data_IF_312285928503
#
_entry.id   IF_312285928503
#
_cell.length_a   1.000
_cell.length_b   1.000
_cell.length_c   1.000
_cell.angle_alpha   90.00
_cell.angle_beta   90.00
_cell.angle_gamma   90.00
#
_symmetry.space_group_name_H-M   'P 1'
#
loop_
_entity.id
_entity.type
_entity.pdbx_description
1 polymer ?
#
# COMPACT_ATOMS: atom_id res chain seq x y z
N UNK A 1 39.84 -24.53 -15.63
CA UNK A 1 38.76 -23.87 -15.90
C UNK A 1 38.00 -24.50 -14.82
N UNK A 2 36.70 -23.50 -14.69
CA UNK A 2 35.20 -23.69 -14.34
C UNK A 2 35.56 -23.88 -12.55
N UNK A 3 34.99 -22.44 -12.18
CA UNK A 3 34.68 -22.39 -10.69
C UNK A 3 32.90 -22.96 -10.58
N UNK A 4 33.23 -23.52 -9.48
CA UNK A 4 32.48 -23.87 -8.70
C UNK A 4 31.34 -23.09 -8.69
N UNK A 5 29.88 -22.66 -8.69
CA UNK A 5 28.28 -22.25 -8.31
C UNK A 5 27.80 -23.27 -7.95
N UNK A 6 27.78 -22.90 -6.55
CA UNK A 6 26.25 -23.43 -5.50
C UNK A 6 25.35 -22.71 -6.19
N UNK A 7 24.41 -23.93 -6.06
CA UNK A 7 22.74 -23.38 -6.44
C UNK A 7 22.67 -23.33 -5.13
N UNK A 8 22.83 -21.65 -4.64
CA UNK A 8 22.11 -21.56 -3.76
C UNK A 8 20.52 -21.22 -4.42
N UNK A 9 19.37 -22.74 -3.64
CA UNK A 9 18.28 -22.71 -3.78
C UNK A 9 17.52 -21.60 -3.21
N UNK A 10 16.67 -20.68 -3.86
CA UNK A 10 16.18 -18.76 -3.50
C UNK A 10 15.57 -19.69 -2.76
N UNK A 11 15.18 -20.27 -1.20
CA UNK A 11 14.32 -20.45 -0.50
C UNK A 11 13.23 -19.03 -0.20
N UNK A 12 11.83 -18.88 -1.25
CA UNK A 12 11.22 -18.47 -0.86
C UNK A 12 10.28 -18.48 0.32
N UNK A 13 11.26 -18.39 1.60
CA UNK A 13 10.19 -17.61 3.01
C UNK A 13 8.92 -17.08 2.75
N UNK A 14 7.70 -17.65 3.32
CA UNK A 14 6.12 -16.62 3.72
C UNK A 14 6.38 -17.05 4.91
N UNK A 15 5.75 -16.31 5.93
CA UNK A 15 5.61 -16.42 6.97
C UNK A 15 4.02 -15.59 7.24
N UNK A 16 3.11 -16.44 7.59
CA UNK A 16 1.81 -15.87 8.09
C UNK A 16 1.46 -15.77 9.44
N UNK A 17 1.42 -14.65 9.42
CA UNK A 17 1.04 -14.09 10.83
C UNK A 17 -0.12 -14.17 11.21
N UNK A 18 -1.37 -14.88 11.70
CA UNK A 18 -2.51 -14.67 12.08
C UNK A 18 -3.07 -14.33 13.69
N UNK A 19 -4.10 -13.70 13.73
CA UNK A 19 -4.17 -13.63 15.14
C UNK A 19 -3.29 -13.02 16.51
N UNK A 20 -2.04 -11.85 15.83
CA UNK A 20 -1.40 -11.50 17.29
C UNK A 20 -1.57 -10.40 16.93
N UNK A 21 -2.24 -9.90 18.62
CA UNK A 21 -2.53 -8.69 18.85
C UNK A 21 -1.63 -7.65 19.57
N UNK A 22 -0.74 -7.07 19.12
CA UNK A 22 0.35 -6.69 20.12
C UNK A 22 -0.03 -5.27 20.77
N UNK A 23 -0.74 -5.86 21.80
CA UNK A 23 -1.57 -4.80 22.88
C UNK A 23 -0.49 -4.07 23.90
N UNK A 24 0.92 -4.76 23.69
CA UNK A 24 1.38 -4.08 24.79
C UNK A 24 2.97 -3.44 23.47
N UNK A 25 3.56 -2.21 23.93
CA UNK A 25 4.94 -1.55 23.53
C UNK A 25 6.22 -3.00 22.96
N UNK A 26 6.02 -4.28 24.07
CA UNK A 26 7.15 -5.42 24.03
C UNK A 26 6.91 -5.96 22.88
N UNK A 27 5.45 -5.97 22.00
CA UNK A 27 5.07 -6.38 20.44
C UNK A 27 5.63 -5.71 19.33
N UNK A 28 6.18 -4.52 19.27
CA UNK A 28 6.33 -3.82 18.18
C UNK A 28 6.93 -3.80 17.38
N UNK A 29 8.20 -4.63 18.41
CA UNK A 29 9.62 -4.99 17.94
C UNK A 29 9.24 -6.55 17.00
N UNK A 30 8.09 -7.04 17.08
CA UNK A 30 7.99 -8.49 16.47
C UNK A 30 7.68 -7.72 14.84
N UNK A 31 6.84 -7.06 14.63
CA UNK A 31 7.15 -6.43 12.87
C UNK A 31 8.21 -6.11 12.63
N UNK A 32 9.11 -5.33 13.27
CA UNK A 32 10.70 -4.79 12.83
C UNK A 32 11.17 -5.81 12.79
N UNK A 33 11.34 -6.84 13.50
CA UNK A 33 12.17 -8.33 13.90
C UNK A 33 12.14 -8.94 12.22
N UNK A 34 10.63 -8.79 11.75
CA UNK A 34 10.29 -9.44 10.26
C UNK A 34 11.06 -8.72 9.13
N UNK A 35 10.44 -7.54 9.41
CA UNK A 35 11.19 -6.37 8.45
C UNK A 35 12.57 -6.21 7.90
N UNK A 36 13.47 -6.97 9.21
CA UNK A 36 14.81 -6.74 8.95
C UNK A 36 15.28 -8.37 8.92
N UNK A 37 14.34 -9.35 8.80
CA UNK A 37 14.72 -10.62 8.48
C UNK A 37 15.06 -10.71 6.65
N UNK A 38 16.14 -11.02 6.71
CA UNK A 38 17.06 -11.19 5.49
C UNK A 38 16.62 -12.07 4.08
N UNK A 39 15.90 -13.58 4.76
CA UNK A 39 15.38 -14.50 4.16
C UNK A 39 13.85 -14.46 4.13
N UNK A 40 12.86 -13.53 4.63
CA UNK A 40 11.75 -13.24 4.29
C UNK A 40 11.32 -12.74 3.07
N UNK A 41 10.65 -13.25 2.38
CA UNK A 41 10.03 -12.52 0.91
C UNK A 41 8.72 -12.11 1.15
N UNK A 42 7.45 -13.07 2.02
CA UNK A 42 6.14 -12.65 2.21
C UNK A 42 6.08 -12.90 3.70
N UNK A 43 5.20 -11.48 4.21
CA UNK A 43 4.83 -11.56 5.23
C UNK A 43 3.09 -10.97 5.17
N UNK A 44 2.45 -12.11 5.25
CA UNK A 44 1.06 -11.32 6.23
C UNK A 44 1.19 -11.87 7.38
N UNK A 45 0.53 -10.44 8.06
CA UNK A 45 0.31 -10.10 9.43
C UNK A 45 -1.38 -9.52 9.58
N UNK A 46 -2.02 -10.36 10.43
CA UNK A 46 -3.02 -9.94 10.95
C UNK A 46 -3.13 -10.00 12.73
N UNK A 47 -3.62 -8.64 13.14
CA UNK A 47 -3.63 -8.29 14.48
C UNK A 47 -2.87 -6.68 14.62
N UNK A 48 -3.13 -6.38 15.53
CA UNK A 48 -2.68 -4.73 15.95
C UNK A 48 -0.88 -4.62 16.31
N UNK A 49 -0.44 -4.10 16.01
CA UNK A 49 0.46 -3.77 15.50
C UNK A 49 1.62 -2.61 16.22
N UNK A 50 0.82 -1.51 16.86
CA UNK A 50 1.57 -0.05 17.17
C UNK A 50 2.01 0.73 16.27
N UNK A 51 2.76 1.80 16.98
CA UNK A 51 3.21 2.32 16.14
C UNK A 51 4.79 1.97 15.60
N UNK A 52 5.80 2.29 14.58
CA UNK A 52 6.64 1.75 14.40
C UNK A 52 7.66 2.76 14.38
N UNK A 53 8.63 2.05 15.25
CA UNK A 53 9.86 3.04 15.27
C UNK A 53 10.87 3.20 14.36
N UNK A 54 11.82 4.27 13.84
CA UNK A 54 12.56 4.77 12.22
C UNK A 54 14.00 3.67 12.62
N UNK A 55 14.33 3.14 13.24
CA UNK A 55 15.67 2.56 13.47
C UNK A 55 15.66 1.19 13.37
N UNK A 56 15.19 0.53 12.50
CA UNK A 56 15.13 -0.91 11.96
C UNK A 56 15.82 -1.08 10.72
N UNK A 57 17.08 -2.17 11.12
CA UNK A 57 17.32 -2.46 9.99
C UNK A 57 16.50 -3.09 8.77
N UNK A 58 16.58 -2.19 7.49
CA UNK A 58 15.33 -2.51 6.75
C UNK A 58 15.67 -3.83 5.80
N UNK A 59 15.35 -5.43 5.86
CA UNK A 59 15.35 -6.28 4.48
C UNK A 59 15.46 -6.36 3.29
N UNK A 60 16.39 -6.38 2.73
CA UNK A 60 16.29 -6.11 1.19
C UNK A 60 15.62 -7.07 0.28
N UNK A 61 14.88 -7.91 0.98
CA UNK A 61 14.47 -9.31 0.34
C UNK A 61 12.95 -9.76 0.63
N UNK A 62 11.95 -8.76 0.96
CA UNK A 62 11.11 -8.39 1.67
C UNK A 62 10.03 -8.24 -0.01
N UNK A 63 9.10 -9.07 -0.34
CA UNK A 63 8.45 -8.58 -1.85
C UNK A 63 6.95 -8.52 -1.80
N UNK A 64 6.58 -8.98 -0.56
CA UNK A 64 5.02 -9.01 -0.53
C UNK A 64 4.94 -8.69 0.72
N UNK A 65 3.86 -7.72 1.44
CA UNK A 65 3.30 -7.15 2.59
C UNK A 65 2.04 -7.28 2.90
N UNK A 66 1.18 -7.97 3.61
CA UNK A 66 -0.56 -7.74 3.22
C UNK A 66 -0.05 -7.57 5.26
N UNK A 67 -1.38 -6.73 5.44
CA UNK A 67 -1.15 -5.92 6.94
C UNK A 67 -2.72 -5.59 6.89
N UNK A 68 -3.23 -6.57 7.97
CA UNK A 68 -4.59 -6.69 8.09
C UNK A 68 -5.01 -6.44 10.06
N UNK A 69 -5.83 -5.39 10.02
CA UNK A 69 -6.39 -5.16 11.53
C UNK A 69 -4.95 -4.17 12.23
N UNK A 70 -3.79 -3.89 11.49
CA UNK A 70 -2.58 -3.31 12.20
C UNK A 70 -2.95 -2.41 13.05
N UNK A 71 -3.94 -1.75 12.38
CA UNK A 71 -3.58 -0.13 13.13
C UNK A 71 -2.43 0.97 13.16
N UNK A 72 -1.54 0.95 11.52
CA UNK A 72 -0.11 1.51 11.54
C UNK A 72 -0.55 2.82 11.90
N UNK A 73 0.11 3.58 12.73
CA UNK A 73 0.20 5.40 12.89
C UNK A 73 0.62 5.76 11.20
N UNK A 74 0.50 7.31 11.41
CA UNK A 74 0.98 8.02 9.73
C UNK A 74 2.53 7.92 10.12
N UNK A 75 3.06 7.74 10.82
CA UNK A 75 4.07 7.89 11.08
C UNK A 75 5.19 6.40 10.44
N UNK A 76 3.95 5.30 10.30
CA UNK A 76 4.78 4.24 10.13
C UNK A 76 5.72 4.38 8.11
N UNK A 77 4.55 5.07 7.29
CA UNK A 77 4.98 5.19 6.18
C UNK A 77 6.14 5.13 5.72
N UNK A 78 7.10 6.45 6.73
CA UNK A 78 8.46 6.86 6.16
C UNK A 78 8.77 5.04 6.34
N UNK A 79 8.85 4.68 7.43
CA UNK A 79 9.53 2.74 6.76
C UNK A 79 8.84 2.40 6.05
N UNK A 80 8.09 1.81 5.72
CA UNK A 80 7.58 0.90 4.70
C UNK A 80 7.64 1.35 3.16
N UNK A 81 7.93 3.12 3.21
CA UNK A 81 8.68 3.15 1.63
C UNK A 81 9.97 3.16 1.49
N UNK A 82 10.72 2.92 2.65
CA UNK A 82 12.19 2.50 2.25
C UNK A 82 12.51 0.83 2.31
N UNK A 83 11.44 0.11 1.89
CA UNK A 83 11.69 -1.95 1.44
C UNK A 83 11.70 -1.48 0.11
N UNK A 84 13.25 -2.10 -0.24
CA UNK A 84 14.19 -1.76 -1.28
C UNK A 84 13.32 -3.13 -2.00
N UNK A 85 12.24 -3.71 -2.57
CA UNK A 85 12.81 -4.52 -2.79
C UNK A 85 11.33 -5.12 -2.90
N UNK A 86 10.04 -4.58 -1.94
CA UNK A 86 8.81 -4.37 -1.93
C UNK A 86 7.98 -4.22 -2.87
N UNK A 87 6.84 -5.23 -4.15
CA UNK A 87 6.32 -5.16 -4.62
C UNK A 87 5.04 -5.44 -4.84
N UNK A 88 4.43 -6.02 -3.25
CA UNK A 88 3.25 -5.89 -3.57
C UNK A 88 3.05 -5.05 -1.75
N UNK A 89 1.78 -4.49 -1.86
CA UNK A 89 1.83 -3.87 -0.49
C UNK A 89 0.47 -3.64 -0.43
N UNK A 90 -0.21 -4.40 0.56
CA UNK A 90 -2.21 -4.76 0.77
C UNK A 90 -2.07 -4.05 1.99
N UNK A 91 -3.00 -3.12 2.37
CA UNK A 91 -3.04 -2.39 3.74
C UNK A 91 -5.15 -2.66 3.65
N UNK A 92 -5.66 -3.54 4.98
CA UNK A 92 -6.92 -4.21 4.54
C UNK A 92 -7.33 -3.81 5.63
N UNK A 93 -8.98 -3.56 6.51
CA UNK A 93 -9.47 -3.63 7.66
C UNK A 93 -8.50 -2.77 8.64
N UNK A 94 -9.01 -1.54 8.30
CA UNK A 94 -7.85 -0.48 9.35
C UNK A 94 -6.52 -1.15 9.82
N UNK A 95 -5.85 -1.44 8.79
CA UNK A 95 -4.60 -1.35 9.03
C UNK A 95 -3.99 -0.23 8.90
N UNK A 96 -4.11 0.62 8.59
CA UNK A 96 -3.51 2.31 8.41
C UNK A 96 -4.84 3.20 9.15
N UNK A 97 -4.46 3.45 10.51
CA UNK A 97 -5.02 4.41 11.08
C UNK A 97 -4.94 6.39 10.68
N UNK A 98 -3.58 6.37 10.01
CA UNK A 98 -3.22 7.48 9.66
C UNK A 98 -4.07 8.46 8.60
N UNK A 99 -4.34 9.68 8.69
CA UNK A 99 -5.22 10.22 8.15
C UNK A 99 -4.74 10.69 6.18
N UNK A 100 -3.41 10.75 6.35
CA UNK A 100 -2.29 10.76 5.18
C UNK A 100 -1.37 9.91 5.17
N UNK A 101 -1.96 9.22 3.88
CA UNK A 101 -0.68 8.19 3.45
C UNK A 101 0.70 9.91 2.63
N UNK A 102 1.63 9.88 3.08
CA UNK A 102 2.53 10.67 2.08
C UNK A 102 3.52 9.85 1.80
N UNK A 103 4.18 9.65 0.89
CA UNK A 103 4.46 8.73 0.19
C UNK A 103 6.02 9.59 -0.81
N UNK A 104 7.40 9.73 -0.06
CA UNK A 104 8.19 10.73 -0.42
C UNK A 104 8.89 10.23 -1.30
N UNK A 105 9.56 11.74 -2.42
CA UNK A 105 10.41 11.27 -3.49
C UNK A 105 11.74 9.98 -2.65
N UNK A 106 11.76 8.91 -4.46
CA UNK A 106 12.10 7.79 -4.47
C UNK A 106 11.64 6.78 -3.06
N UNK A 107 10.27 6.51 -2.83
CA UNK A 107 9.78 5.90 -1.56
C UNK A 107 9.50 4.72 -3.07
N UNK A 108 8.70 3.54 -2.26
CA UNK A 108 8.89 2.60 -2.61
C UNK A 108 9.13 2.30 -4.62
N UNK A 109 10.81 2.00 -4.46
CA UNK A 109 11.21 1.98 -5.11
C UNK A 109 10.62 0.95 -6.39
N UNK A 110 10.11 -0.47 -5.65
CA UNK A 110 10.29 -1.52 -6.57
C UNK A 110 8.60 -1.49 -6.24
N UNK A 111 7.86 -0.70 -5.76
CA UNK A 111 5.96 -1.46 -5.71
C UNK A 111 5.15 -1.34 -7.00
N UNK A 112 5.08 -2.33 -7.21
CA UNK A 112 3.78 -2.98 -8.56
C UNK A 112 2.54 -2.63 -8.08
N UNK A 113 2.26 -3.27 -7.05
CA UNK A 113 0.90 -3.70 -6.45
C UNK A 113 0.42 -2.85 -5.19
N UNK A 114 0.08 -1.34 -5.31
CA UNK A 114 -0.86 -1.29 -3.90
C UNK A 114 -2.30 -1.45 -3.58
N UNK A 115 -2.63 -2.28 -2.46
CA UNK A 115 -3.81 -2.26 -2.30
C UNK A 115 -4.74 -1.59 -1.26
N UNK A 116 -5.50 -0.40 -0.73
CA UNK A 116 -5.89 -0.19 0.47
C UNK A 116 -7.37 -0.47 0.34
N UNK A 117 -7.98 -1.20 1.57
CA UNK A 117 -9.00 -1.60 1.80
C UNK A 117 -9.76 -1.36 2.66
N UNK A 118 -10.94 -0.88 2.87
CA UNK A 118 -11.02 -0.69 4.45
C UNK A 118 -10.26 0.08 4.57
N UNK A 119 -9.92 1.45 4.42
CA UNK A 119 -9.63 2.33 5.46
C UNK A 119 -10.45 3.36 6.10
N UNK A 120 -11.12 3.31 7.17
CA UNK A 120 -12.03 4.08 7.58
C UNK A 120 -11.49 6.10 7.90
N UNK A 121 -9.95 5.64 8.47
CA UNK A 121 -9.57 6.85 8.72
C UNK A 121 -8.42 7.48 7.36
N UNK A 122 -8.63 6.84 6.22
CA UNK A 122 -7.81 7.68 5.09
C UNK A 122 -8.66 8.59 4.44
N UNK A 123 -7.98 9.67 4.78
CA UNK A 123 -8.64 11.10 4.18
C UNK A 123 -7.90 11.40 2.36
N UNK A 124 -6.18 11.42 2.88
CA UNK A 124 -5.51 11.95 1.69
C UNK A 124 -4.50 11.03 1.36
N UNK A 125 -3.98 11.08 0.06
CA UNK A 125 -2.88 10.07 -0.04
C UNK A 125 -2.04 11.11 -0.86
N UNK A 126 -0.78 11.25 -0.22
CA UNK A 126 0.36 12.83 -0.99
C UNK A 126 1.71 11.34 -1.65
N UNK A 127 1.73 11.83 -3.05
CA UNK A 127 2.70 11.09 -4.00
C UNK A 127 3.34 11.72 -4.54
N UNK A 128 4.75 12.35 -3.53
CA UNK A 128 5.91 12.90 -4.47
C UNK A 128 6.03 12.58 -5.47
N UNK A 129 6.59 13.65 -6.61
CA UNK A 129 7.41 13.06 -7.85
C UNK A 129 8.29 12.34 -7.46
N UNK A 130 8.68 11.29 -8.14
CA UNK A 130 9.50 9.90 -8.29
C UNK A 130 9.06 8.49 -7.29
N UNK A 131 7.84 9.27 -6.30
CA UNK A 131 7.78 8.34 -5.89
C UNK A 131 6.45 7.01 -6.57
N UNK A 132 7.09 6.09 -6.26
CA UNK A 132 6.81 4.60 -6.76
C UNK A 132 6.62 4.22 -8.00
N UNK A 133 8.15 4.41 -8.42
CA UNK A 133 7.99 4.60 -10.10
C UNK A 133 7.67 3.35 -11.06
N UNK A 134 7.70 2.28 -10.52
CA UNK A 134 6.74 1.30 -11.45
C UNK A 134 5.56 0.72 -10.66
N UNK A 135 4.90 1.25 -10.17
CA UNK A 135 3.41 0.95 -9.83
C UNK A 135 2.58 0.81 -11.28
N UNK A 136 1.54 -0.13 -11.32
CA UNK A 136 1.01 -1.15 -12.19
C UNK A 136 0.06 -1.70 -11.57
N UNK A 137 -0.52 -1.61 -10.70
CA UNK A 137 -1.42 -2.02 -10.39
C UNK A 137 -1.92 -1.07 -8.99
N UNK A 138 -3.22 -0.47 -8.67
CA UNK A 138 -4.13 0.15 -7.59
C UNK A 138 -5.24 -0.27 -7.40
N UNK A 139 -5.75 -0.68 -6.30
CA UNK A 139 -7.04 -0.84 -5.77
C UNK A 139 -7.25 0.11 -4.22
N UNK A 140 -8.37 0.77 -4.98
CA UNK A 140 -9.00 1.58 -3.66
C UNK A 140 -10.54 1.12 -3.08
N UNK A 141 -10.80 0.26 -2.55
CA UNK A 141 -12.47 -0.31 -1.98
C UNK A 141 -12.38 0.70 -0.47
N UNK A 142 -13.54 0.90 -0.73
CA UNK A 142 -14.32 1.22 1.17
C UNK A 142 -13.56 1.90 1.65
N UNK A 143 -12.76 2.88 1.32
CA UNK A 143 -12.09 4.06 2.10
C UNK A 143 -13.08 5.25 2.11
N UNK A 144 -13.72 5.21 2.81
CA UNK A 144 -14.99 6.13 2.87
C UNK A 144 -14.44 7.73 3.09
N UNK A 145 -13.92 8.34 3.89
CA UNK A 145 -13.25 9.48 4.23
C UNK A 145 -11.88 10.15 3.09
N UNK A 146 -11.83 9.11 1.77
CA UNK A 146 -10.55 9.51 1.52
C UNK A 146 -11.36 10.64 -0.17
N UNK A 147 -10.58 11.98 0.06
CA UNK A 147 -10.67 12.59 -0.89
C UNK A 147 -10.43 12.25 -2.31
N UNK A 148 -10.81 11.80 -3.04
CA UNK A 148 -10.51 11.25 -4.48
C UNK A 148 -10.21 11.85 -5.54
N UNK A 149 -10.05 13.46 -5.61
CA UNK A 149 -8.93 14.36 -5.49
C UNK A 149 -7.54 14.19 -5.24
N UNK A 150 -7.06 13.10 -4.15
CA UNK A 150 -6.16 13.27 -3.72
C UNK A 150 -5.36 11.98 -4.34
N UNK A 151 -6.29 11.40 -4.86
CA UNK A 151 -5.72 9.64 -5.37
C UNK A 151 -4.91 9.76 -6.78
N UNK A 152 -3.23 9.88 -6.39
CA UNK A 152 -2.45 10.26 -7.13
C UNK A 152 -2.65 9.77 -8.55
N UNK A 153 -2.69 10.77 -9.74
CA UNK A 153 -2.65 10.48 -10.51
C UNK A 153 -1.70 10.44 -11.69
N UNK A 154 -0.97 9.13 -11.43
CA UNK A 154 -0.21 8.64 -11.55
C UNK A 154 -0.01 8.90 -13.45
N UNK A 155 1.25 8.75 -14.16
CA UNK A 155 1.22 9.20 -15.72
C UNK A 155 0.46 8.06 -16.69
N UNK A 156 0.17 8.20 -17.46
CA UNK A 156 -0.94 7.64 -18.05
C UNK A 156 -0.12 5.86 -18.69
N UNK A 157 0.60 5.53 -18.75
CA UNK A 157 1.64 4.66 -19.27
C UNK A 157 2.02 3.11 -18.48
N UNK A 158 1.64 3.26 -16.70
CA UNK A 158 2.08 2.41 -15.71
C UNK A 158 0.98 1.38 -15.65
N UNK A 159 -0.08 1.67 -15.84
CA UNK A 159 -0.78 0.83 -15.07
C UNK A 159 -1.45 -0.29 -15.95
N UNK A 160 -1.71 -1.70 -15.58
CA UNK A 160 -2.75 -2.41 -16.17
C UNK A 160 -4.01 -2.94 -15.20
N UNK A 161 -3.99 -2.25 -14.21
CA UNK A 161 -4.99 -2.41 -13.42
C UNK A 161 -5.42 -1.47 -12.37
N UNK A 162 -6.41 -0.15 -12.37
CA UNK A 162 -7.00 0.69 -11.55
C UNK A 162 -8.79 -0.17 -11.32
N UNK A 163 -8.53 -0.51 -9.96
CA UNK A 163 -10.16 -0.97 -9.35
C UNK A 163 -10.46 0.33 -7.77
N UNK A 164 -11.09 1.34 -8.42
CA UNK A 164 -11.68 1.92 -7.33
C UNK A 164 -13.04 1.42 -7.19
N UNK A 165 -13.66 1.45 -5.57
CA UNK A 165 -14.70 1.13 -5.20
C UNK A 165 -14.91 1.78 -3.94
N UNK A 166 -15.46 3.10 -3.85
CA UNK A 166 -15.82 4.06 -2.72
C UNK A 166 -17.09 4.10 -2.65
N UNK A 167 -17.78 3.66 -1.28
CA UNK A 167 -19.50 3.39 -1.04
C UNK A 167 -19.08 5.19 0.19
N UNK A 168 -20.16 5.69 -0.72
CA UNK A 168 -20.38 6.98 -0.24
C UNK A 168 -22.15 7.00 0.60
N UNK A 169 -22.06 7.51 1.71
CA UNK A 169 -23.37 7.15 2.54
C UNK A 169 -24.47 8.01 2.16
N UNK A 170 -24.37 9.36 1.00
CA UNK A 170 -25.36 9.76 0.53
C UNK A 170 -25.52 9.47 -0.65
N UNK A 171 -24.53 9.13 -1.57
CA UNK A 171 -25.12 8.67 -3.29
C UNK A 171 -24.26 7.47 -3.64
N UNK A 172 -25.46 6.93 -4.08
CA UNK A 172 -24.60 4.98 -4.68
C UNK A 172 -23.92 5.39 -6.04
N UNK A 173 -22.80 5.80 -6.05
CA UNK A 173 -21.80 5.79 -6.88
C UNK A 173 -20.85 5.28 -6.96
N UNK A 174 -21.19 3.52 -7.54
CA UNK A 174 -20.58 2.97 -7.77
C UNK A 174 -19.06 3.22 -9.03
N UNK A 175 -18.53 4.01 -9.10
CA UNK A 175 -17.27 4.67 -9.68
C UNK A 175 -16.33 3.06 -10.19
N UNK A 176 -17.06 1.60 -10.52
CA UNK A 176 -16.10 0.71 -11.07
C UNK A 176 -14.92 1.38 -12.19
N UNK A 177 -14.12 2.24 -11.47
CA UNK A 177 -12.67 3.18 -12.37
C UNK A 177 -11.85 1.86 -13.03
N UNK A 178 -12.08 1.08 -14.44
CA UNK A 178 -11.06 0.41 -14.66
C UNK A 178 -10.18 1.75 -15.90
N UNK A 179 -9.12 1.70 -15.48
CA UNK A 179 -8.43 2.96 -16.49
C UNK A 179 -8.21 2.12 -18.02
N UNK A 180 -8.85 2.47 -18.96
CA UNK A 180 -8.96 2.24 -20.17
C UNK A 180 -8.95 3.48 -21.07
N UNK A 181 -8.54 3.65 -22.12
CA UNK A 181 -8.50 5.27 -22.41
C UNK A 181 -9.76 5.09 -23.13
N UNK A 182 -10.77 4.70 -23.08
CA UNK A 182 -11.90 5.37 -23.81
C UNK A 182 -13.00 6.11 -22.76
N UNK A 183 -12.33 5.62 -21.13
CA UNK A 183 -13.05 5.95 -20.14
C UNK A 183 -12.69 7.26 -19.18
N UNK A 184 -11.37 7.87 -19.52
CA UNK A 184 -11.26 9.51 -19.19
C UNK A 184 -11.96 10.36 -19.52
N UNK A 185 -12.58 10.38 -20.84
CA UNK A 185 -13.36 11.64 -21.56
C UNK A 185 -14.38 11.12 -20.34
N UNK A 186 -15.10 9.92 -20.34
CA UNK A 186 -16.43 10.08 -20.07
C UNK A 186 -16.46 10.08 -18.49
N UNK A 187 -15.06 10.77 -17.89
CA UNK A 187 -15.51 10.66 -16.30
C UNK A 187 -14.96 12.17 -15.76
N UNK A 188 -14.38 12.61 -17.00
CA UNK A 188 -14.44 14.28 -16.84
C UNK A 188 -15.56 14.92 -17.18
N UNK A 189 -16.27 14.67 -17.75
CA UNK A 189 -17.95 14.73 -18.78
C UNK A 189 -18.68 14.69 -17.17
N UNK A 190 -18.45 13.15 -16.60
CA UNK A 190 -19.61 12.74 -15.96
C UNK A 190 -19.62 13.51 -14.52
N UNK A 191 -17.90 14.38 -14.05
CA UNK A 191 -17.42 15.12 -13.02
C UNK A 191 -18.24 16.66 -13.15
N UNK A 192 -18.01 16.77 -14.58
CA UNK A 192 -18.42 17.74 -14.68
C UNK A 192 -20.23 18.36 -14.96
N UNK A 193 -20.82 17.65 -15.26
CA UNK A 193 -22.27 17.15 -14.78
C UNK A 193 -22.74 16.85 -14.03
N UNK A 194 -21.95 16.48 -12.92
CA UNK A 194 -22.59 15.98 -11.45
C UNK A 194 -22.02 17.26 -10.27
N UNK A 195 -21.28 17.85 -11.04
CA UNK A 195 -20.61 19.34 -10.02
C UNK A 195 -20.15 20.35 -11.04
N UNK A 196 -21.47 20.83 -11.63
CA UNK A 196 -21.24 22.16 -12.10
C UNK A 196 -20.46 23.04 -11.45
N UNK A 197 -19.35 23.59 -12.55
CA UNK A 197 -19.16 24.86 -11.44
C UNK A 197 -19.64 25.99 -11.24
N UNK A 198 -19.23 26.89 -10.11
CA UNK A 198 -20.83 27.87 -9.25
C UNK A 198 -20.59 29.02 -10.20
#
# INVERSE_FOLDING_TARGET
MRTSTSNECQLHCSIDIIDLNCYANEYSTVLLDFLSCKVLRTLQFKGFIGPLSPSAEISPNLTHLLLHKSCLKQDSMPILEKLPSLGTLVLNDDAYMGKEMVCSASGFPQLKCLRLLNLSELQRIQVENTAMPILSDIEINNCQKLDINSIPTLPRTTYHRVVLTLFHPRRFLLMKYIATPAFSTMITQFFLKTNPPP
#
